data_IF_153331137095
#
_entry.id   IF_153331137095
#
_cell.length_a   1.000
_cell.length_b   1.000
_cell.length_c   1.000
_cell.angle_alpha   90.00
_cell.angle_beta   90.00
_cell.angle_gamma   90.00
#
_symmetry.space_group_name_H-M   'P 1'
#
loop_
_entity.id
_entity.type
_entity.pdbx_description
1 polymer ?
#
# COMPACT_ATOMS: atom_id res chain seq x y z
N UNK A 1 4.07 14.85 0.97
CA UNK A 1 3.25 14.06 0.50
C UNK A 1 2.39 13.40 2.13
N UNK A 2 0.84 13.46 1.86
CA UNK A 2 0.41 12.87 3.03
C UNK A 2 -0.39 11.46 2.78
N UNK A 3 -0.21 10.46 3.51
CA UNK A 3 -0.67 9.40 3.25
C UNK A 3 -1.77 8.67 4.10
N UNK A 4 -2.63 9.70 4.71
CA UNK A 4 -3.40 9.67 5.63
C UNK A 4 -4.61 10.49 5.27
N UNK A 5 -5.85 10.13 5.59
CA UNK A 5 -6.71 10.90 5.83
C UNK A 5 -8.05 10.81 6.48
N UNK A 6 -8.45 11.38 6.74
CA UNK A 6 -10.18 11.15 6.62
C UNK A 6 -10.49 12.11 7.76
N UNK A 7 -11.89 12.35 7.98
CA UNK A 7 -12.29 13.47 8.65
C UNK A 7 -11.79 13.55 10.07
N UNK A 8 -11.62 15.07 10.14
CA UNK A 8 -11.12 15.79 9.18
C UNK A 8 -9.93 15.56 9.15
N UNK A 9 -10.20 16.01 7.53
CA UNK A 9 -9.04 15.68 6.24
C UNK A 9 -7.74 16.61 6.79
N UNK A 10 -6.42 15.97 6.38
CA UNK A 10 -5.24 16.42 7.69
C UNK A 10 -5.09 18.56 7.08
N UNK A 11 -6.29 18.71 7.63
CA UNK A 11 -5.71 20.32 7.31
C UNK A 11 -5.01 20.96 7.97
N UNK A 12 -4.10 20.05 8.95
CA UNK A 12 -3.07 20.90 9.42
C UNK A 12 -1.70 20.92 8.16
N UNK A 13 -1.74 19.96 6.73
CA UNK A 13 -0.95 20.15 6.27
C UNK A 13 -1.75 21.48 5.10
N UNK A 14 -2.68 22.67 4.89
CA UNK A 14 -3.03 23.08 4.03
C UNK A 14 -2.12 23.95 3.91
N UNK A 15 -1.30 24.86 4.62
CA UNK A 15 -0.17 25.91 4.39
C UNK A 15 0.74 25.46 3.63
N UNK A 16 1.13 23.85 3.63
CA UNK A 16 2.16 23.33 2.92
C UNK A 16 1.43 23.01 1.73
N UNK A 17 0.29 22.49 1.09
CA UNK A 17 -0.14 22.51 0.23
C UNK A 17 -0.48 23.78 -0.45
N UNK A 18 -0.80 24.72 0.08
CA UNK A 18 -1.16 25.92 -0.50
C UNK A 18 0.37 26.89 -0.90
N UNK A 19 1.31 26.31 -0.12
CA UNK A 19 2.80 26.65 -0.67
C UNK A 19 3.02 26.31 -1.73
N UNK A 20 2.57 25.07 -2.47
CA UNK A 20 3.32 24.68 -3.48
C UNK A 20 2.48 25.00 -4.72
N UNK A 21 2.89 25.00 -6.32
CA UNK A 21 2.41 25.32 -7.01
C UNK A 21 1.96 23.72 -8.31
N UNK A 22 2.14 22.99 -7.88
CA UNK A 22 2.12 21.44 -8.27
C UNK A 22 2.17 20.95 -7.00
N UNK A 23 1.39 19.90 -7.18
CA UNK A 23 0.86 18.63 -6.12
C UNK A 23 0.67 17.05 -7.15
N UNK A 24 1.18 15.97 -6.91
CA UNK A 24 1.74 15.20 -7.70
C UNK A 24 0.95 13.76 -6.40
N UNK A 25 -0.38 13.64 -6.29
CA UNK A 25 -0.85 12.48 -5.50
C UNK A 25 -0.46 11.02 -5.49
N UNK A 26 0.35 10.06 -4.91
CA UNK A 26 0.73 8.68 -5.53
C UNK A 26 -0.67 7.88 -5.57
N UNK A 27 -1.48 8.37 -4.81
CA UNK A 27 -2.78 7.25 -4.88
C UNK A 27 -3.82 8.55 -5.19
N UNK A 28 -4.99 7.87 -5.75
CA UNK A 28 -6.22 8.72 -5.90
C UNK A 28 -7.14 9.14 -5.01
N UNK A 29 -6.40 8.61 -3.76
CA UNK A 29 -6.94 8.84 -2.50
C UNK A 29 -6.16 10.31 -1.86
N UNK A 30 -4.43 10.24 -2.01
CA UNK A 30 -3.94 11.58 -1.86
C UNK A 30 -4.39 12.88 -2.53
N UNK A 31 -4.48 12.65 -3.68
CA UNK A 31 -5.18 13.59 -5.23
C UNK A 31 -6.22 14.04 -4.33
N UNK A 32 -7.50 13.31 -3.74
CA UNK A 32 -8.23 13.81 -3.53
C UNK A 32 -8.25 14.50 -2.26
N UNK A 33 -7.65 13.74 -0.97
CA UNK A 33 -7.00 14.57 -0.04
C UNK A 33 -6.61 16.23 -0.31
N UNK A 34 -5.50 16.05 -1.18
CA UNK A 34 -5.02 17.49 -1.44
C UNK A 34 -5.75 18.58 -1.95
N UNK A 35 -6.97 17.84 -2.78
CA UNK A 35 -8.31 18.92 -3.55
C UNK A 35 -9.34 19.18 -2.10
N UNK A 36 -9.52 18.29 -1.35
CA UNK A 36 -10.43 18.20 0.34
C UNK A 36 -9.82 19.48 0.56
N UNK A 37 -8.37 19.30 1.13
CA UNK A 37 -7.72 20.50 1.87
C UNK A 37 -7.48 21.42 2.12
N UNK A 38 -7.08 21.85 0.30
CA UNK A 38 -7.44 23.44 -0.12
C UNK A 38 -8.16 23.81 -0.54
N UNK A 39 -9.63 22.84 -0.73
CA UNK A 39 -11.02 23.70 -1.19
C UNK A 39 -11.04 24.10 -2.70
N UNK A 40 -12.33 23.58 -3.31
CA UNK A 40 -12.36 24.06 -4.56
C UNK A 40 -11.68 25.24 -5.50
N UNK A 41 -11.78 26.78 -4.64
CA UNK A 41 -11.04 27.90 -5.53
C UNK A 41 -9.35 27.93 -5.52
N UNK A 42 -8.52 27.30 -4.21
CA UNK A 42 -7.49 26.73 -4.04
C UNK A 42 -6.62 25.83 -5.06
N UNK A 43 -7.51 24.85 -5.25
CA UNK A 43 -7.41 23.91 -6.35
C UNK A 43 -7.52 23.44 -7.46
N UNK A 44 -8.29 24.99 -7.77
CA UNK A 44 -8.42 25.46 -9.22
C UNK A 44 -7.04 26.05 -9.59
N UNK A 45 -6.35 27.01 -8.95
CA UNK A 45 -5.14 27.71 -9.37
C UNK A 45 -3.49 26.82 -9.35
N UNK A 46 -4.00 25.23 -8.96
CA UNK A 46 -2.77 24.50 -8.94
C UNK A 46 -2.58 23.30 -9.93
N UNK A 47 -1.84 22.97 -10.23
CA UNK A 47 -1.73 21.51 -11.02
C UNK A 47 -1.57 20.55 -9.85
N UNK A 48 -2.62 19.54 -10.01
CA UNK A 48 -3.10 17.98 -8.84
C UNK A 48 -3.17 17.31 -10.20
N UNK A 49 -2.44 16.04 -9.75
CA UNK A 49 -2.60 14.91 -10.56
C UNK A 49 -2.55 13.76 -9.67
N UNK A 50 -3.37 12.65 -10.23
CA UNK A 50 -2.84 11.49 -9.94
C UNK A 50 -1.55 11.02 -10.42
N UNK A 51 -0.35 11.04 -10.02
CA UNK A 51 0.54 9.96 -10.08
C UNK A 51 1.03 8.92 -9.92
N UNK A 52 0.68 7.46 -10.09
CA UNK A 52 0.75 6.21 -9.27
C UNK A 52 2.38 5.90 -9.43
N UNK A 53 2.76 5.16 -8.60
CA UNK A 53 3.67 4.67 -8.06
C UNK A 53 4.75 3.77 -9.48
N UNK A 54 5.46 3.41 -10.33
CA UNK A 54 5.48 2.71 -11.05
C UNK A 54 7.01 1.68 -11.17
N UNK A 55 7.09 0.71 -11.03
CA UNK A 55 8.27 -0.38 -11.21
C UNK A 55 9.01 -0.61 -11.97
N UNK A 56 9.77 -0.94 -12.06
CA UNK A 56 10.96 -1.78 -13.52
C UNK A 56 10.15 -3.19 -13.73
N UNK A 57 9.14 -3.04 -14.51
CA UNK A 57 8.76 -4.50 -15.20
C UNK A 57 9.76 -5.27 -15.86
N UNK A 58 10.97 -4.98 -16.22
CA UNK A 58 12.10 -5.34 -16.68
C UNK A 58 12.74 -6.87 -15.03
N UNK A 59 12.80 -5.83 -14.14
CA UNK A 59 12.96 -6.82 -13.44
C UNK A 59 12.10 -7.44 -12.65
N UNK A 60 10.42 -6.62 -11.95
CA UNK A 60 9.68 -7.35 -11.61
C UNK A 60 8.90 -7.92 -12.58
N UNK A 61 9.18 -9.27 -13.60
CA UNK A 61 8.66 -9.99 -13.95
C UNK A 61 8.40 -11.64 -13.61
N UNK A 62 7.65 -12.67 -14.15
CA UNK A 62 7.48 -14.07 -14.79
C UNK A 62 8.91 -14.27 -14.76
N UNK A 63 9.41 -15.17 -13.84
CA UNK A 63 10.87 -15.93 -14.63
C UNK A 63 10.45 -17.25 -14.14
N UNK A 64 11.75 -18.06 -15.42
CA UNK A 64 11.89 -19.16 -15.37
C UNK A 64 12.89 -19.83 -13.76
N UNK A 65 11.48 -20.27 -13.02
CA UNK A 65 12.10 -21.09 -12.05
C UNK A 65 13.23 -21.90 -11.68
N UNK A 66 13.85 -22.53 -12.92
CA UNK A 66 15.07 -23.23 -12.91
C UNK A 66 16.36 -22.78 -13.05
N UNK A 67 15.58 -21.08 -12.99
CA UNK A 67 17.52 -20.12 -12.73
C UNK A 67 18.07 -20.43 -11.71
N UNK A 68 19.40 -20.97 -11.10
CA UNK A 68 20.67 -21.39 -10.21
C UNK A 68 20.21 -20.35 -9.18
N UNK A 69 19.98 -19.02 -9.02
CA UNK A 69 19.87 -17.73 -7.86
C UNK A 69 18.03 -18.03 -7.30
N UNK A 70 17.62 -18.86 -8.61
CA UNK A 70 16.01 -18.65 -8.22
C UNK A 70 15.91 -19.91 -6.79
N UNK A 71 16.62 -21.33 -7.37
CA UNK A 71 16.95 -22.50 -6.82
C UNK A 71 17.71 -22.23 -5.06
N UNK A 72 18.38 -21.17 -5.16
CA UNK A 72 19.27 -20.88 -4.32
C UNK A 72 18.49 -20.24 -3.27
N UNK A 73 17.08 -19.16 -3.20
CA UNK A 73 15.92 -19.08 -2.93
C UNK A 73 15.22 -19.38 -2.46
N UNK A 74 14.77 -20.41 -3.06
CA UNK A 74 13.79 -21.51 -3.64
C UNK A 74 14.15 -22.27 -1.79
N UNK A 75 15.82 -22.92 -1.81
CA UNK A 75 15.85 -23.27 -1.14
C UNK A 75 16.33 -23.07 0.51
N UNK A 76 16.10 -21.72 0.56
CA UNK A 76 17.08 -21.17 1.44
C UNK A 76 15.30 -21.04 2.51
N UNK A 77 14.19 -20.95 1.44
CA UNK A 77 12.89 -20.57 2.16
C UNK A 77 12.37 -21.49 2.23
N UNK A 78 11.84 -23.15 1.39
CA UNK A 78 11.50 -23.93 1.88
C UNK A 78 11.93 -25.18 3.23
N UNK A 79 11.13 -25.62 4.48
CA UNK A 79 11.53 -26.49 5.13
C UNK A 79 11.34 -28.00 4.51
N UNK A 80 11.01 -28.69 5.52
CA UNK A 80 10.76 -30.22 5.21
C UNK A 80 9.95 -30.38 3.98
N UNK A 81 9.83 -30.64 3.15
CA UNK A 81 8.68 -31.05 1.90
C UNK A 81 8.58 -29.94 1.06
N UNK A 82 7.90 -30.03 0.07
CA UNK A 82 7.28 -29.53 -1.11
C UNK A 82 6.02 -28.72 -0.48
N UNK A 83 6.10 -27.10 -0.37
CA UNK A 83 4.74 -26.16 -0.58
C UNK A 83 4.17 -26.43 -1.16
N UNK A 84 2.80 -26.97 -0.69
CA UNK A 84 1.85 -26.21 -1.73
C UNK A 84 0.64 -25.25 -2.34
N UNK A 85 0.91 -24.43 -0.71
CA UNK A 85 0.38 -22.72 -0.68
C UNK A 85 1.46 -21.94 0.25
N UNK A 86 1.67 -21.12 -0.62
CA UNK A 86 2.83 -19.95 0.04
C UNK A 86 2.47 -18.60 -0.05
N UNK A 87 2.32 -17.69 1.25
CA UNK A 87 1.92 -16.65 1.55
C UNK A 87 3.17 -15.73 1.83
N UNK A 88 3.33 -14.46 0.97
CA UNK A 88 4.08 -13.62 1.45
C UNK A 88 3.64 -12.48 2.02
N UNK A 89 4.16 -11.94 3.21
CA UNK A 89 4.09 -10.60 3.64
C UNK A 89 5.25 -9.73 3.63
N UNK A 90 5.55 -8.71 2.71
CA UNK A 90 6.84 -8.05 2.53
C UNK A 90 6.27 -6.21 3.03
N UNK A 91 6.75 -5.96 4.24
CA UNK A 91 7.02 -4.48 4.95
C UNK A 91 8.18 -4.17 5.75
N UNK A 92 8.57 -3.59 6.20
CA UNK A 92 9.04 -3.12 7.84
C UNK A 92 7.95 -3.76 8.45
N UNK A 93 8.37 -3.67 9.84
CA UNK A 93 8.29 -3.96 11.09
C UNK A 93 7.54 -2.89 11.39
N UNK A 94 6.66 -2.32 11.78
CA UNK A 94 5.61 -1.06 12.07
C UNK A 94 4.80 -1.48 12.23
N UNK A 95 3.65 -0.50 13.19
CA UNK A 95 2.72 -0.96 13.78
C UNK A 95 1.60 -1.17 13.01
N UNK A 96 1.32 -0.03 12.21
CA UNK A 96 0.15 0.22 11.01
C UNK A 96 0.20 -0.81 9.88
N UNK A 97 1.49 -1.51 10.30
CA UNK A 97 2.05 -3.06 8.87
C UNK A 97 0.94 -3.93 9.43
N UNK A 98 0.23 -3.88 10.52
CA UNK A 98 -0.73 -5.10 11.41
C UNK A 98 -0.13 -6.36 10.94
N UNK A 99 1.80 -6.61 10.88
CA UNK A 99 1.78 -7.92 11.19
C UNK A 99 1.41 -9.11 11.85
N UNK A 100 1.17 -8.58 13.28
CA UNK A 100 0.29 -9.57 14.59
C UNK A 100 -0.96 -10.24 14.25
N UNK A 101 -1.87 -9.07 13.33
CA UNK A 101 -3.27 -9.54 12.60
C UNK A 101 -2.83 -10.57 11.63
N UNK A 102 -1.97 -10.09 10.79
CA UNK A 102 -1.78 -11.36 9.41
C UNK A 102 -0.97 -12.72 9.88
N UNK A 103 -0.72 -12.68 11.51
CA UNK A 103 -0.37 -13.78 11.49
C UNK A 103 -1.20 -14.64 12.32
N UNK A 104 -2.23 -13.72 12.73
CA UNK A 104 -3.10 -13.88 13.95
C UNK A 104 -4.88 -14.33 12.52
N UNK A 105 -4.52 -13.92 11.28
CA UNK A 105 -5.48 -14.46 10.11
C UNK A 105 -4.48 -15.70 9.22
N UNK A 106 -3.57 -15.52 9.55
CA UNK A 106 -2.56 -17.20 9.01
C UNK A 106 -3.36 -17.83 10.26
N UNK A 107 -3.34 -18.10 11.35
CA UNK A 107 -3.31 -19.06 11.94
C UNK A 107 -4.97 -19.16 12.32
N UNK A 108 -6.11 -18.89 11.77
CA UNK A 108 -7.43 -18.61 11.92
C UNK A 108 -7.74 -19.56 10.32
N UNK A 109 -6.57 -19.11 9.10
CA UNK A 109 -7.07 -19.69 8.30
C UNK A 109 -6.10 -21.35 8.37
N UNK A 110 -5.11 -21.81 9.01
CA UNK A 110 -4.94 -23.13 9.47
C UNK A 110 -5.67 -23.83 10.40
N UNK A 111 -6.17 -23.45 11.43
CA UNK A 111 -7.39 -23.94 11.69
C UNK A 111 -8.62 -24.67 10.80
N UNK A 112 -9.06 -23.98 9.72
CA UNK A 112 -9.65 -24.84 8.78
C UNK A 112 -9.36 -26.16 8.24
N UNK A 113 -8.26 -26.24 8.39
CA UNK A 113 -7.23 -27.39 7.35
C UNK A 113 -6.91 -28.49 8.27
N UNK A 114 -6.98 -29.60 7.99
CA UNK A 114 -6.47 -30.49 8.83
C UNK A 114 -4.87 -30.57 8.50
N UNK A 115 -4.36 -31.29 9.78
CA UNK A 115 -2.77 -31.61 9.83
C UNK A 115 -1.86 -31.41 8.63
N UNK A 116 -2.01 -32.48 8.01
CA UNK A 116 -1.66 -32.58 6.44
C UNK A 116 -1.68 -31.60 5.70
N UNK A 117 -3.03 -31.01 5.69
CA UNK A 117 -2.81 -29.47 4.60
C UNK A 117 -1.88 -28.70 5.37
N UNK A 118 -2.06 -28.06 6.78
CA UNK A 118 -1.34 -27.39 7.06
C UNK A 118 -0.03 -27.39 6.89
N UNK A 119 0.98 -28.47 7.09
CA UNK A 119 1.96 -29.00 6.68
C UNK A 119 2.93 -28.71 5.28
N UNK A 120 1.77 -28.33 4.34
CA UNK A 120 2.36 -28.13 2.75
C UNK A 120 1.87 -26.38 2.84
N UNK A 121 1.28 -25.50 3.75
CA UNK A 121 0.86 -24.14 3.97
C UNK A 121 1.90 -23.53 4.25
N UNK A 122 2.91 -22.82 3.84
CA UNK A 122 3.85 -21.54 4.52
C UNK A 122 3.30 -19.89 4.47
N UNK A 123 3.58 -19.55 5.27
CA UNK A 123 3.69 -17.86 5.41
C UNK A 123 5.12 -17.47 5.54
N UNK A 124 5.93 -16.66 4.44
CA UNK A 124 6.89 -16.05 4.66
C UNK A 124 6.39 -14.28 5.32
N UNK A 125 7.53 -14.01 5.93
CA UNK A 125 7.40 -12.85 6.35
C UNK A 125 8.67 -12.09 6.17
N UNK A 126 8.94 -11.65 5.27
CA UNK A 126 10.15 -10.76 4.74
C UNK A 126 10.06 -9.31 5.38
N UNK A 127 10.64 -9.69 6.37
CA UNK A 127 10.94 -8.22 7.48
C UNK A 127 12.02 -8.50 8.99
N UNK A 128 12.03 -7.28 9.99
CA UNK A 128 13.37 -7.80 10.36
C UNK A 128 11.94 -8.29 11.68
N UNK A 129 12.32 -9.32 12.56
CA UNK A 129 11.75 -9.82 13.63
C UNK A 129 11.22 -9.10 15.17
N UNK A 130 11.67 -8.38 15.12
CA UNK A 130 12.11 -7.47 16.32
C UNK A 130 11.99 -6.02 16.16
N UNK A 131 11.23 -4.92 16.25
CA UNK A 131 11.29 -3.42 15.54
C UNK A 131 11.14 -2.52 17.03
N UNK A 132 11.38 -1.37 17.57
CA UNK A 132 11.03 -0.09 18.73
C UNK A 132 9.79 0.24 18.27
N UNK A 133 9.50 0.08 17.10
CA UNK A 133 8.36 0.89 16.12
C UNK A 133 7.01 -0.33 15.77
N UNK A 134 7.35 -1.45 16.53
CA UNK A 134 6.60 -2.47 15.47
C UNK A 134 6.24 -2.99 16.91
N UNK A 135 6.91 -4.80 16.52
CA UNK A 135 6.44 -5.74 17.73
C UNK A 135 7.64 -6.73 17.47
N UNK A 136 7.83 -7.78 18.69
CA UNK A 136 8.19 -8.94 18.86
C UNK A 136 7.65 -10.08 18.02
N UNK A 137 7.98 -10.76 16.82
CA UNK A 137 7.07 -11.39 15.86
C UNK A 137 7.01 -12.48 16.31
N UNK A 138 8.61 -12.99 16.94
CA UNK A 138 8.55 -14.45 17.68
C UNK A 138 8.10 -14.56 18.77
N UNK A 139 8.05 -13.64 19.67
CA UNK A 139 6.97 -13.44 20.65
C UNK A 139 5.50 -13.95 20.52
N UNK A 140 4.90 -12.94 19.36
CA UNK A 140 3.12 -13.13 18.93
C UNK A 140 3.21 -14.86 18.23
N UNK A 141 4.19 -15.02 16.94
CA UNK A 141 4.05 -16.40 16.74
C UNK A 141 4.16 -17.77 17.71
N UNK A 142 4.93 -17.58 18.86
CA UNK A 142 5.34 -18.63 20.10
C UNK A 142 3.79 -18.24 20.83
N UNK A 143 3.16 -17.19 21.16
CA UNK A 143 1.53 -17.43 21.64
C UNK A 143 1.02 -17.56 21.16
N UNK A 144 0.78 -17.26 19.96
CA UNK A 144 -0.39 -17.99 18.72
C UNK A 144 -0.60 -19.23 18.12
N UNK A 145 1.02 -20.55 18.26
CA UNK A 145 1.56 -21.48 17.87
C UNK A 145 2.25 -22.39 19.06
N UNK A 146 1.89 -22.61 20.21
CA UNK A 146 2.45 -23.08 21.37
C UNK A 146 3.12 -24.52 20.79
N UNK A 147 2.39 -25.35 19.96
CA UNK A 147 3.20 -26.55 19.38
C UNK A 147 4.01 -26.20 17.93
N UNK A 148 4.28 -25.00 17.85
CA UNK A 148 4.85 -24.76 16.75
C UNK A 148 4.79 -25.17 15.05
N UNK A 149 3.36 -25.67 15.10
CA UNK A 149 3.27 -25.99 14.02
C UNK A 149 2.05 -25.06 12.91
N UNK A 150 3.24 -24.29 12.38
CA UNK A 150 2.65 -22.70 11.76
C UNK A 150 3.54 -22.48 10.54
N UNK A 151 4.65 -23.08 10.27
CA UNK A 151 5.10 -22.99 9.16
C UNK A 151 5.56 -21.74 8.41
N UNK A 152 5.62 -20.49 9.55
CA UNK A 152 6.01 -19.22 9.37
C UNK A 152 8.02 -19.11 9.23
N UNK A 153 8.17 -18.78 8.44
CA UNK A 153 9.59 -18.37 7.83
C UNK A 153 9.85 -16.79 8.05
N UNK A 154 10.64 -16.40 9.23
CA UNK A 154 10.70 -14.73 8.72
C UNK A 154 12.18 -15.03 8.39
N UNK A 155 12.33 -14.15 7.12
CA UNK A 155 13.12 -13.48 6.07
C UNK A 155 13.67 -12.14 6.61
N UNK A 156 14.68 -11.83 7.67
CA UNK A 156 15.19 -10.62 7.82
C UNK A 156 16.17 -9.70 7.12
N UNK A 157 16.99 -11.20 6.20
CA UNK A 157 18.16 -10.21 5.53
C UNK A 157 17.47 -9.25 4.41
N UNK A 158 18.63 -8.27 3.96
CA UNK A 158 18.04 -7.70 2.60
C UNK A 158 17.78 -7.79 1.55
N UNK A 159 17.07 -8.36 0.73
CA UNK A 159 17.48 -9.00 -0.98
C UNK A 159 17.83 -7.96 -1.78
N UNK A 160 18.61 -7.66 -2.93
CA UNK A 160 18.51 -6.90 -4.23
C UNK A 160 17.06 -7.09 -4.44
N UNK A 161 16.76 -5.83 -5.47
CA UNK A 161 15.87 -5.97 -5.79
C UNK A 161 15.16 -7.11 -7.20
N UNK A 162 16.10 -7.95 -7.45
CA UNK A 162 16.41 -9.19 -8.15
C UNK A 162 15.98 -10.36 -7.30
N UNK A 163 16.34 -10.63 -6.02
CA UNK A 163 16.14 -11.56 -5.51
C UNK A 163 14.86 -11.12 -5.17
N UNK A 164 14.14 -9.98 -4.88
CA UNK A 164 12.83 -9.61 -4.74
C UNK A 164 11.68 -9.94 -5.38
N UNK A 165 12.20 -9.40 -6.34
CA UNK A 165 11.33 -10.33 -7.79
C UNK A 165 11.15 -11.93 -7.68
N UNK A 166 12.55 -12.83 -7.37
CA UNK A 166 12.03 -13.87 -7.21
C UNK A 166 11.61 -14.43 -6.01
N UNK A 167 11.71 -13.52 -4.80
CA UNK A 167 10.73 -14.02 -3.83
C UNK A 167 9.24 -14.03 -4.11
N UNK A 168 8.66 -12.80 -5.16
CA UNK A 168 7.35 -12.75 -5.27
C UNK A 168 6.81 -13.55 -6.24
N UNK A 169 7.80 -14.74 -7.35
CA UNK A 169 8.01 -15.48 -8.17
C UNK A 169 7.90 -16.87 -7.08
N UNK A 170 8.32 -16.95 -6.36
CA UNK A 170 8.37 -18.05 -5.24
C UNK A 170 7.14 -18.00 -4.51
N UNK A 171 6.14 -17.02 -4.27
CA UNK A 171 4.87 -17.54 -3.46
C UNK A 171 3.48 -17.20 -4.64
N UNK A 172 2.53 -17.75 -3.70
CA UNK A 172 1.22 -17.76 -4.58
C UNK A 172 0.28 -16.77 -4.27
N UNK A 173 0.74 -15.81 -3.31
CA UNK A 173 -0.09 -14.59 -3.01
C UNK A 173 0.54 -13.76 -2.42
N UNK A 174 0.40 -12.64 -2.24
CA UNK A 174 0.99 -11.60 -1.13
C UNK A 174 -0.07 -10.72 -0.45
N UNK A 175 -0.30 -10.61 0.96
CA UNK A 175 -0.80 -10.19 1.53
C UNK A 175 -0.62 -9.01 2.63
N UNK A 176 -1.30 -7.89 2.43
CA UNK A 176 -1.31 -6.72 3.15
C UNK A 176 -1.85 -5.84 3.97
N UNK A 177 -2.25 -6.52 5.24
CA UNK A 177 -2.97 -5.82 6.03
C UNK A 177 -2.98 -4.37 7.01
N UNK A 178 -2.32 -3.28 6.20
CA UNK A 178 -2.42 -2.06 6.56
C UNK A 178 -3.35 -1.16 7.03
N UNK A 179 -3.43 -0.54 8.23
CA UNK A 179 -3.93 -0.02 8.80
C UNK A 179 -3.84 1.54 7.67
N UNK A 180 -3.03 1.76 7.24
CA UNK A 180 -3.44 2.93 6.43
C UNK A 180 -1.90 2.97 5.46
N UNK A 181 -2.28 3.50 4.41
CA UNK A 181 -0.97 3.08 3.35
C UNK A 181 -1.34 4.11 1.98
N UNK A 182 -0.23 4.82 1.64
CA UNK A 182 0.07 5.63 0.77
C UNK A 182 -0.42 5.44 -0.80
N UNK A 183 0.37 3.96 -1.01
CA UNK A 183 0.39 3.26 -2.42
C UNK A 183 0.40 1.48 -1.79
N UNK A 184 1.74 0.66 -1.15
CA UNK A 184 1.90 -0.29 -1.10
C UNK A 184 2.56 -1.13 -2.32
N UNK A 185 3.97 -0.48 -2.20
CA UNK A 185 4.85 -1.31 -3.10
C UNK A 185 4.65 -2.47 -3.42
N UNK A 186 4.83 -3.35 -2.45
CA UNK A 186 4.97 -5.03 -2.38
C UNK A 186 3.81 -5.28 -3.31
N UNK A 187 2.49 -4.26 -3.28
CA UNK A 187 1.39 -5.12 -4.16
C UNK A 187 1.83 -5.01 -5.84
N UNK A 188 2.25 -4.01 -5.91
CA UNK A 188 2.65 -3.73 -7.33
C UNK A 188 3.77 -4.60 -8.19
N UNK A 189 5.00 -5.06 -6.70
CA UNK A 189 5.55 -5.85 -7.26
C UNK A 189 4.97 -7.34 -7.57
N UNK A 190 4.14 -7.53 -6.98
CA UNK A 190 3.90 -8.62 -6.66
C UNK A 190 2.60 -9.05 -8.33
N UNK A 191 1.77 -7.73 -8.40
CA UNK A 191 1.17 -7.72 -9.73
C UNK A 191 1.85 -7.67 -10.90
N UNK A 192 3.09 -7.09 -10.95
CA UNK A 192 4.39 -7.10 -12.04
C UNK A 192 4.34 -8.67 -12.00
N UNK A 193 5.13 -9.42 -11.19
CA UNK A 193 5.29 -10.59 -11.13
C UNK A 193 4.52 -12.02 -11.57
N UNK A 194 3.13 -11.51 -11.53
CA UNK A 194 2.02 -12.21 -12.17
C UNK A 194 1.53 -12.99 -11.19
N UNK A 195 1.42 -12.38 -9.96
CA UNK A 195 0.87 -13.01 -8.64
C UNK A 195 0.20 -12.42 -7.70
N UNK A 196 -0.85 -13.26 -7.90
CA UNK A 196 -2.34 -11.78 -6.88
C UNK A 196 -1.75 -11.59 -5.15
N UNK A 197 -3.27 -10.58 -5.42
CA UNK A 197 -2.82 -9.86 -3.95
C UNK A 197 -4.18 -10.29 -3.00
N UNK A 198 -3.84 -9.93 -1.71
CA UNK A 198 -5.16 -10.20 -0.59
C UNK A 198 -4.07 -8.55 -0.06
N UNK A 199 -5.22 -7.69 0.24
CA UNK A 199 -5.06 -6.08 0.95
C UNK A 199 -6.14 -5.98 1.57
N UNK A 200 -5.83 -4.82 2.66
CA UNK A 200 -7.07 -4.35 3.09
C UNK A 200 -7.20 -2.75 1.96
N UNK A 201 -8.68 -2.85 2.37
CA UNK A 201 -9.44 -2.02 1.41
C UNK A 201 -8.89 -0.55 2.45
N UNK A 202 -8.14 0.25 2.00
CA UNK A 202 -7.79 1.74 2.52
C UNK A 202 -6.17 2.58 1.51
N UNK A 203 -6.73 3.53 1.28
CA UNK A 203 -5.61 4.54 1.20
C UNK A 203 -5.54 3.84 -0.63
N UNK A 204 -3.95 3.76 -0.98
CA UNK A 204 -3.26 3.57 -2.46
C UNK A 204 -3.40 2.04 -2.45
N UNK A 205 -3.72 1.30 -1.88
CA UNK A 205 -4.04 -0.13 -1.95
C UNK A 205 -5.13 -0.60 -2.89
N UNK A 206 -6.01 0.42 -2.51
CA UNK A 206 -7.51 0.37 -3.19
C UNK A 206 -7.22 0.63 -4.61
N UNK A 207 -6.37 1.48 -5.21
CA UNK A 207 -6.24 1.89 -6.20
C UNK A 207 -5.25 0.13 -6.93
N UNK A 208 -4.70 -0.45 -6.81
CA UNK A 208 -4.17 -1.58 -7.11
C UNK A 208 -5.21 -2.89 -7.32
N UNK A 209 -6.58 -2.75 -6.66
CA UNK A 209 -7.42 -3.72 -6.61
C UNK A 209 -8.29 -3.66 -7.43
N UNK A 210 -8.24 -1.85 -8.25
CA UNK A 210 -9.43 -1.79 -9.19
C UNK A 210 -10.75 -1.84 -9.25
N UNK A 211 -11.15 -0.87 -7.81
CA UNK A 211 -12.78 -1.23 -7.82
C UNK A 211 -13.38 -0.63 -9.20
N UNK A 212 -14.47 -1.22 -9.21
CA UNK A 212 -15.23 -0.56 -10.39
C UNK A 212 -17.10 -0.47 -9.75
N UNK A 213 -17.51 0.96 -10.41
CA UNK A 213 -18.52 1.59 -9.75
C UNK A 213 -19.85 0.83 -10.59
N UNK A 214 -20.89 1.43 -10.99
CA UNK A 214 -22.19 0.69 -11.56
C UNK A 214 -21.74 0.56 -12.86
N UNK A 215 -20.87 1.47 -13.55
CA UNK A 215 -20.66 1.47 -15.22
C UNK A 215 -19.33 0.38 -15.36
N UNK A 216 -18.86 -0.27 -14.80
CA UNK A 216 -17.76 -0.77 -14.70
C UNK A 216 -16.23 0.31 -15.17
N UNK A 217 -16.65 1.39 -14.67
CA UNK A 217 -15.34 2.47 -14.64
C UNK A 217 -14.38 2.68 -13.35
N UNK A 218 -12.98 2.40 -13.27
CA UNK A 218 -12.36 2.54 -12.31
C UNK A 218 -12.98 3.83 -11.26
N UNK A 219 -13.14 3.19 -9.79
CA UNK A 219 -13.66 3.80 -9.11
C UNK A 219 -13.13 5.58 -8.69
N UNK A 220 -13.36 6.58 -8.57
CA UNK A 220 -12.84 7.90 -8.31
C UNK A 220 -13.56 8.13 -6.81
N UNK A 221 -12.57 8.18 -6.03
CA UNK A 221 -12.53 9.08 -4.67
C UNK A 221 -12.57 10.50 -4.65
N UNK A 222 -13.83 10.87 -3.67
CA UNK A 222 -14.53 11.69 -3.76
C UNK A 222 -14.55 12.21 -1.85
N UNK A 223 -15.16 12.99 -1.39
CA UNK A 223 -15.38 13.51 0.09
C UNK A 223 -15.75 12.52 0.76
N UNK A 224 -16.64 11.76 0.19
CA UNK A 224 -17.45 10.88 1.02
C UNK A 224 -17.22 9.73 1.42
N UNK A 225 -15.48 9.70 0.66
CA UNK A 225 -14.65 8.31 1.19
C UNK A 225 -13.22 8.81 1.39
N UNK A 226 -12.63 9.72 1.41
CA UNK A 226 -11.33 10.03 1.46
C UNK A 226 -10.13 8.99 2.09
N UNK A 227 -11.00 8.13 2.76
CA UNK A 227 -9.97 6.87 2.76
C UNK A 227 -10.16 5.53 2.31
N UNK A 228 -11.54 4.95 2.81
CA UNK A 228 -11.98 4.16 1.58
C UNK A 228 -13.23 4.13 1.43
N UNK A 229 -14.27 3.61 0.74
CA UNK A 229 -15.00 3.07 0.08
C UNK A 229 -16.09 2.57 0.65
N UNK A 230 -15.50 1.63 2.18
CA UNK A 230 -16.70 1.32 3.12
C UNK A 230 -16.91 -0.03 2.77
N UNK A 231 -16.69 -0.47 1.91
CA UNK A 231 -17.71 -1.68 1.15
C UNK A 231 -18.78 -1.12 -0.03
N UNK A 232 -18.95 0.02 -0.21
CA UNK A 232 -19.21 0.17 -0.98
C UNK A 232 -19.73 -0.20 -2.46
N UNK A 233 -18.22 -0.58 -2.70
CA UNK A 233 -18.29 -0.79 -4.35
C UNK A 233 -17.50 -2.29 -3.87
N UNK A 234 -18.40 -3.58 -4.45
CA UNK A 234 -18.08 -4.62 -4.73
C UNK A 234 -17.20 -5.45 -5.63
N UNK A 235 -17.53 -5.09 -6.94
CA UNK A 235 -17.00 -5.50 -8.14
C UNK A 235 -15.24 -5.04 -8.32
N UNK A 236 -14.20 -5.76 -8.22
CA UNK A 236 -12.77 -5.05 -8.72
C UNK A 236 -12.44 -6.14 -9.64
N UNK A 237 -10.88 -6.18 -9.51
CA UNK A 237 -10.23 -7.06 -10.78
C UNK A 237 -9.58 -8.16 -9.72
N UNK A 238 -9.85 -9.38 -10.59
CA UNK A 238 -9.66 -11.00 -10.41
C UNK A 238 -8.54 -11.47 -9.41
N UNK A 239 -8.01 -10.30 -9.60
CA UNK A 239 -6.45 -10.31 -9.07
C UNK A 239 -6.05 -10.36 -7.56
N UNK A 240 -7.28 -9.32 -7.05
CA UNK A 240 -7.11 -9.04 -5.68
C UNK A 240 -8.27 -9.70 -5.08
N UNK A 241 -7.96 -10.04 -3.60
CA UNK A 241 -8.53 -10.25 -2.53
C UNK A 241 -8.81 -9.35 -1.47
N UNK A 242 -10.31 -8.32 -1.67
CA UNK A 242 -9.95 -7.07 -1.11
C UNK A 242 -10.76 -7.90 0.68
N UNK A 243 -10.00 -7.34 1.43
CA UNK A 243 -10.49 -7.54 2.95
C UNK A 243 -10.52 -5.89 3.66
N UNK A 244 -12.02 -5.51 3.86
CA UNK A 244 -12.84 -4.58 4.30
C UNK A 244 -12.45 -4.01 5.69
N UNK A 245 -12.18 -3.11 6.00
CA UNK A 245 -12.15 -2.11 7.15
C UNK A 245 -13.28 -2.60 7.80
N UNK A 246 -13.31 -3.28 9.32
CA UNK A 246 -14.84 -2.97 10.67
C UNK A 246 -14.05 -1.89 11.24
N UNK A 247 -13.11 -1.58 11.60
CA UNK A 247 -12.83 -0.19 12.23
C UNK A 247 -12.34 0.71 11.99
N UNK A 248 -12.47 1.81 12.28
CA UNK A 248 -11.74 3.39 12.43
C UNK A 248 -11.64 3.67 13.37
N UNK A 249 -9.88 3.82 13.37
CA UNK A 249 -9.37 4.51 15.24
C UNK A 249 -9.00 5.78 14.71
N UNK A 250 -8.86 6.68 15.58
CA UNK A 250 -8.18 8.24 15.12
C UNK A 250 -6.93 7.95 16.09
N UNK A 251 -6.15 8.03 15.70
CA UNK A 251 -4.64 7.72 15.90
C UNK A 251 -3.51 9.14 15.80
N UNK A 252 -1.96 9.45 16.47
CA UNK A 252 -1.42 10.47 15.50
C UNK A 252 -0.19 10.28 16.28
N UNK A 253 0.50 11.43 16.80
CA UNK A 253 1.65 11.57 16.91
C UNK A 253 2.32 12.93 16.71
N UNK A 254 3.30 14.05 17.50
CA UNK A 254 3.17 15.18 17.62
C UNK A 254 3.31 15.77 16.06
N UNK A 255 3.98 14.52 15.53
CA UNK A 255 4.27 15.37 13.46
C UNK A 255 3.38 15.38 13.06
N UNK A 256 2.20 14.19 13.41
CA UNK A 256 1.01 13.85 12.57
C UNK A 256 -0.58 14.15 13.46
N UNK A 257 -0.75 15.08 13.86
CA UNK A 257 -1.35 15.41 15.27
C UNK A 257 -2.57 14.38 15.14
N UNK A 258 -3.37 14.33 13.81
CA UNK A 258 -4.13 13.02 13.73
C UNK A 258 -4.12 12.43 12.58
N UNK A 259 -4.60 10.80 12.49
CA UNK A 259 -4.91 10.33 11.24
C UNK A 259 -5.73 9.39 11.59
N UNK A 260 -6.40 8.87 10.61
CA UNK A 260 -7.73 7.62 10.88
C UNK A 260 -6.76 6.37 10.13
N UNK A 261 -6.98 4.84 11.32
CA UNK A 261 -6.27 4.13 10.88
C UNK A 261 -7.60 3.00 10.62
N UNK A 262 -7.35 2.17 9.55
CA UNK A 262 -8.58 1.86 8.72
C UNK A 262 -8.29 0.18 9.16
N UNK A 263 -8.59 -0.67 10.36
CA UNK A 263 -8.17 -1.94 10.71
C UNK A 263 -9.55 -2.72 10.21
N UNK A 264 -8.86 -3.88 9.67
CA UNK A 264 -9.64 -5.19 9.30
C UNK A 264 -9.51 -6.34 10.30
N UNK A 265 -10.56 -7.20 10.20
CA UNK A 265 -10.47 -8.14 10.92
C UNK A 265 -9.70 -9.62 10.70
N UNK A 266 -8.76 -10.39 11.54
CA UNK A 266 -7.96 -11.21 11.35
C UNK A 266 -8.86 -12.21 10.64
N UNK A 267 -9.94 -12.71 11.09
CA UNK A 267 -11.09 -13.78 10.32
C UNK A 267 -11.34 -13.01 9.12
N UNK A 268 -11.59 -12.14 8.84
CA UNK A 268 -12.06 -11.81 7.17
C UNK A 268 -11.18 -11.67 6.48
N UNK A 269 -9.77 -11.91 6.82
CA UNK A 269 -8.23 -11.78 6.39
C UNK A 269 -8.02 -13.39 5.80
N UNK A 270 -8.52 -13.89 7.05
CA UNK A 270 -8.49 -15.24 7.34
C UNK A 270 -9.22 -16.24 6.06
N UNK A 271 -10.83 -15.69 5.48
CA UNK A 271 -11.64 -15.93 4.70
C UNK A 271 -10.80 -16.08 3.27
N UNK A 272 -9.87 -14.57 2.85
CA UNK A 272 -9.50 -14.12 1.76
C UNK A 272 -8.08 -15.13 1.48
N UNK A 273 -7.46 -15.22 2.54
CA UNK A 273 -6.29 -16.62 2.53
C UNK A 273 -7.21 -17.76 2.22
N UNK A 274 -8.00 -18.15 2.46
CA UNK A 274 -8.94 -19.72 2.24
C UNK A 274 -9.41 -20.08 0.90
N UNK A 275 -9.73 -18.49 0.78
CA UNK A 275 -10.62 -18.55 -1.22
C UNK A 275 -9.41 -18.42 -1.95
N UNK A 276 -8.38 -17.81 -1.61
CA UNK A 276 -6.80 -17.67 -2.64
C UNK A 276 -6.52 -19.06 -2.74
N UNK A 277 -6.38 -20.15 -1.37
CA UNK A 277 -5.75 -21.03 -1.60
C UNK A 277 -6.99 -22.41 -2.18
N UNK A 278 -8.17 -22.71 -1.87
CA UNK A 278 -9.08 -23.14 -2.68
C UNK A 278 -9.22 -22.62 -4.15
N UNK A 279 -8.92 -21.57 -4.43
CA UNK A 279 -8.56 -21.73 -6.35
C UNK A 279 -7.62 -22.35 -7.31
N UNK A 280 -6.84 -22.83 -6.15
CA UNK A 280 -5.78 -23.79 -6.53
C UNK A 280 -5.11 -23.07 -7.50
N UNK A 281 -3.54 -24.00 -7.79
CA UNK A 281 -2.46 -23.26 -8.49
C UNK A 281 -2.78 -22.68 -10.06
N UNK A 282 -3.80 -23.38 -10.44
CA UNK A 282 -3.95 -23.34 -12.07
C UNK A 282 -4.84 -21.79 -12.26
N UNK A 283 -5.16 -21.46 -10.83
CA UNK A 283 -6.41 -20.65 -11.05
C UNK A 283 -5.85 -19.03 -10.76
N UNK A 284 -5.00 -19.11 -9.35
CA UNK A 284 -4.20 -18.73 -8.97
C UNK A 284 -3.12 -17.95 -9.85
N UNK A 285 -2.52 -18.73 -11.24
CA UNK A 285 -1.70 -18.37 -12.15
C UNK A 285 -2.54 -17.96 -12.97
N UNK A 286 -3.38 -18.02 -13.19
CA UNK A 286 -4.52 -17.19 -14.34
C UNK A 286 -4.76 -15.62 -13.72
N UNK A 287 -5.26 -15.96 -12.64
CA UNK A 287 -5.84 -14.37 -12.27
C UNK A 287 -4.51 -13.47 -11.73
N UNK A 288 -3.48 -13.91 -11.52
CA UNK A 288 -2.14 -13.24 -11.73
C UNK A 288 -1.53 -12.64 -13.26
N UNK A 289 -1.72 -13.65 -14.11
CA UNK A 289 -1.62 -13.25 -15.31
C UNK A 289 -2.81 -11.82 -15.64
N UNK A 290 -3.70 -11.98 -15.53
CA UNK A 290 -4.82 -11.01 -15.78
C UNK A 290 -4.58 -9.36 -14.73
N UNK A 291 -4.07 -10.02 -13.51
CA UNK A 291 -3.81 -8.56 -12.92
C UNK A 291 -2.20 -7.94 -12.99
N UNK A 292 -1.23 -8.64 -13.96
CA UNK A 292 -0.16 -8.35 -14.62
C UNK A 292 -0.12 -7.51 -16.00
N UNK A 293 -1.24 -7.82 -16.61
CA UNK A 293 -1.94 -7.27 -17.70
C UNK A 293 -2.46 -5.81 -17.98
N UNK A 294 -3.30 -6.53 -16.29
CA UNK A 294 -4.05 -4.52 -16.32
C UNK A 294 -2.95 -3.80 -16.10
N UNK A 295 -1.75 -4.32 -14.76
CA UNK A 295 -0.85 -3.03 -14.31
C UNK A 295 -0.10 -2.79 -15.60
N UNK A 296 0.09 -3.33 -16.37
CA UNK A 296 1.24 -3.05 -17.64
C UNK A 296 0.10 -2.14 -18.65
N UNK A 297 -0.68 -2.28 -18.49
CA UNK A 297 -1.78 -1.39 -19.69
C UNK A 297 -1.82 -0.11 -19.14
N UNK A 298 -2.60 0.76 -20.04
CA UNK A 298 -2.95 2.28 -20.13
C UNK A 298 -3.37 2.66 -18.43
N UNK A 299 -4.67 1.90 -18.60
CA UNK A 299 -5.50 1.84 -17.61
C UNK A 299 -4.55 2.47 -16.11
N UNK A 300 -4.23 1.17 -15.87
CA UNK A 300 -3.22 1.52 -14.44
C UNK A 300 -1.53 2.00 -14.45
N UNK A 301 -1.32 1.82 -15.61
CA UNK A 301 0.37 2.35 -15.66
C UNK A 301 1.01 2.66 -14.64
N UNK A 302 1.00 1.38 -13.78
CA UNK A 302 2.26 0.79 -12.67
C UNK A 302 3.70 0.39 -12.99
N UNK A 303 3.69 1.35 -14.28
CA UNK A 303 5.65 1.23 -14.42
C UNK A 303 6.35 2.55 -14.48
N UNK A 304 8.03 2.22 -14.87
CA UNK A 304 8.55 3.24 -14.01
C UNK A 304 8.76 4.10 -15.36
N UNK A 305 8.38 3.80 -16.27
CA UNK A 305 8.01 4.89 -17.92
C UNK A 305 6.70 5.82 -17.80
N UNK A 306 5.76 5.22 -17.34
CA UNK A 306 4.86 5.27 -17.44
C UNK A 306 4.42 6.25 -16.37
N UNK A 307 4.79 6.39 -14.87
CA UNK A 307 4.97 6.83 -14.08
C UNK A 307 5.88 8.32 -14.24
N UNK A 308 7.15 8.28 -15.03
CA UNK A 308 8.01 9.41 -14.96
C UNK A 308 7.75 10.25 -16.37
N UNK A 309 6.72 9.44 -17.82
CA UNK A 309 6.01 9.98 -18.46
C UNK A 309 4.97 11.25 -17.78
N UNK A 310 4.25 10.43 -16.58
CA UNK A 310 3.35 11.24 -16.33
C UNK A 310 3.66 12.63 -15.47
N UNK A 311 5.17 12.47 -14.94
CA UNK A 311 5.70 13.63 -14.02
C UNK A 311 5.83 14.32 -15.09
N UNK A 312 6.49 14.12 -16.09
CA UNK A 312 6.79 14.92 -17.29
C UNK A 312 5.88 16.20 -18.02
N UNK A 313 4.86 15.16 -18.03
CA UNK A 313 3.73 15.64 -18.41
C UNK A 313 2.78 16.81 -17.46
N UNK A 314 3.08 16.41 -16.03
CA UNK A 314 2.54 17.32 -15.17
C UNK A 314 3.33 18.39 -14.90
N UNK A 315 4.70 18.57 -14.94
CA UNK A 315 6.02 19.61 -15.03
C UNK A 315 5.85 20.51 -15.76
N UNK A 316 5.42 19.78 -17.12
CA UNK A 316 4.99 20.87 -18.54
C UNK A 316 3.80 21.00 -18.40
N UNK A 317 2.99 20.88 -17.86
CA UNK A 317 1.58 21.64 -17.38
C UNK A 317 1.98 22.63 -16.49
N UNK A 318 2.38 22.75 -15.69
CA UNK A 318 3.33 23.54 -14.50
C UNK A 318 3.73 24.80 -15.15
N UNK A 319 4.98 24.78 -15.83
CA UNK A 319 6.06 25.58 -16.79
C UNK A 319 4.95 25.99 -17.58
N UNK A 320 3.81 26.02 -18.26
CA UNK A 320 2.59 26.49 -18.95
C UNK A 320 1.90 27.45 -18.54
N UNK A 321 1.91 27.10 -17.16
CA UNK A 321 0.84 28.18 -16.22
C UNK A 321 1.58 28.70 -15.17
N UNK A 322 2.65 28.55 -15.08
CA UNK A 322 3.57 29.19 -13.82
C UNK A 322 4.09 30.58 -14.00
N UNK A 323 3.87 31.47 -12.74
CA UNK A 323 4.16 32.93 -13.00
C UNK A 323 4.76 33.25 -12.09
N UNK A 324 6.52 33.40 -12.16
CA UNK A 324 7.08 33.52 -11.02
C UNK A 324 6.33 34.86 -10.23
N UNK A 325 6.13 34.33 -8.38
CA UNK A 325 5.70 35.30 -8.01
C UNK A 325 6.89 36.29 -7.23
N UNK A 326 6.80 37.54 -7.21
CA UNK A 326 7.59 38.62 -6.48
C UNK A 326 8.14 37.53 -5.27
N UNK A 327 9.29 37.86 -5.61
CA UNK A 327 9.46 37.51 -3.92
C UNK A 327 9.56 38.53 -2.87
N UNK A 328 9.57 39.46 -2.83
CA UNK A 328 9.59 40.71 -1.71
C UNK A 328 8.83 41.65 -2.51
N UNK A 329 8.12 42.38 -2.39
CA UNK A 329 7.24 43.76 -2.12
C UNK A 329 7.71 44.61 -1.17
N UNK A 330 8.13 45.87 -2.21
CA UNK A 330 9.08 46.56 -1.35
C UNK A 330 8.04 47.98 -1.48
N UNK A 331 7.28 47.56 0.07
CA UNK A 331 6.35 49.41 0.32
C UNK A 331 7.48 49.83 1.40
N UNK A 332 7.25 51.13 0.40
CA UNK A 332 7.71 52.34 0.98
C UNK A 332 6.58 52.83 2.34
N UNK A 333 7.22 52.23 3.06
CA UNK A 333 6.23 53.15 4.30
C UNK A 333 6.73 53.97 5.09
N UNK A 334 5.67 54.94 5.34
CA UNK A 334 5.86 56.35 5.42
C UNK A 334 5.49 56.18 7.13
N UNK A 335 4.80 55.08 7.77
CA UNK A 335 4.58 55.15 9.00
C UNK A 335 4.42 54.04 9.63
N UNK A 336 5.93 53.72 9.50
CA UNK A 336 5.96 52.82 10.76
C UNK A 336 5.92 53.01 11.98
N UNK A 337 4.84 52.54 12.90
CA UNK A 337 4.70 52.97 14.01
C UNK A 337 5.69 51.46 15.37
N UNK A 338 6.75 51.93 15.35
CA UNK A 338 7.72 50.83 15.67
C UNK A 338 7.32 50.15 17.15
N UNK A 339 5.76 50.43 17.70
CA UNK A 339 5.58 49.40 19.16
C UNK A 339 4.67 48.13 18.77
N UNK A 340 4.60 47.46 17.39
CA UNK A 340 4.20 45.95 17.86
C UNK A 340 5.16 45.25 17.30
N UNK A 341 6.33 45.19 17.88
CA UNK A 341 6.55 43.73 17.64
C UNK A 341 7.51 43.23 19.35
N UNK A 342 6.15 42.98 20.14
CA UNK A 342 6.23 42.01 21.07
C UNK A 342 5.60 40.94 20.73
N UNK A 343 5.99 39.87 19.64
CA UNK A 343 5.45 38.84 19.67
C UNK A 343 6.26 37.52 21.19
N UNK A 344 5.32 37.56 21.84
CA UNK A 344 5.70 36.08 22.35
C UNK A 344 5.75 35.18 21.82
N UNK A 345 6.59 34.18 21.97
CA UNK A 345 6.98 33.36 21.55
C UNK A 345 6.29 32.27 22.86
N UNK A 346 5.42 31.54 22.24
CA UNK A 346 4.75 30.89 23.19
C UNK A 346 5.43 29.66 22.82
N UNK A 347 6.61 28.77 23.38
CA UNK A 347 6.93 27.63 23.54
C UNK A 347 5.71 26.53 23.64
#
# INVERSE_FOLDING_TARGET
LNIWDDLPAPMYNRDFYDSCDALFGISKQTKNINEMVLGKERSKSKVIKYIPHGLDHNIFKPINKFGEEYLKLQNSLERDGKMEFKLLFNSRNIRRKCIPDTILAWKYFLDTLSKEKRNKCQLILHTTPVDEHGTDLPEVIRFLFPEEDHNIVISPNKFSTEQMSYLYNYVDGTILLSSAEGWGLALTESLLTGTPIIANVTGGMQDQMRFEDGNGDWVEFNSDFPSNHRGTYKTHGEWALPVYPTNLSLVGSPKTPYIWDDRCDAEDAAKQIKALYEMGDKERKRIGKVGRKWVLGDEAGFTAEKMSNKVIDGMDELFKKFKPKSKFTFTKDTNIDRKVLNHKLIY
#
